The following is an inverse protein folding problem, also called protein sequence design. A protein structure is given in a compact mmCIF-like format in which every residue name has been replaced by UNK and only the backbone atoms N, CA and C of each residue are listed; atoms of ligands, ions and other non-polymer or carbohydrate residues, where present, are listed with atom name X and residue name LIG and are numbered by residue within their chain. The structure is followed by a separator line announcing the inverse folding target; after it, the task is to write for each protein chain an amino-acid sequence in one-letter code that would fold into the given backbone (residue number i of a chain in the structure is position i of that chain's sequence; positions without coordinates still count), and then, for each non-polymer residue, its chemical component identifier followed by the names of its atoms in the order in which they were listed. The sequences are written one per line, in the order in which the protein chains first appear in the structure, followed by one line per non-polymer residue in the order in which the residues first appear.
data_IF_705073754654
#
_entry.id   IF_705073754654
#
_cell.length_a   1.000
_cell.length_b   1.000
_cell.length_c   1.000
_cell.angle_alpha   90.00
_cell.angle_beta   90.00
_cell.angle_gamma   90.00
#
_symmetry.space_group_name_H-M   'P 1'
#
loop_
_entity.id
_entity.type
_entity.pdbx_description
1 polymer ?
#
# COMPACT_ATOMS: atom_id res chain seq x y z
N UNK A 1 8.40 3.12 -30.94
CA UNK A 1 8.88 2.13 -29.61
C UNK A 1 8.75 3.21 -28.45
N UNK A 2 7.26 2.79 -28.29
CA UNK A 2 6.83 3.24 -26.79
C UNK A 2 8.04 3.04 -25.72
N UNK A 3 8.89 3.91 -24.81
CA UNK A 3 9.17 3.30 -23.66
C UNK A 3 8.07 4.00 -22.67
N UNK A 4 7.94 2.25 -22.18
CA UNK A 4 6.99 2.64 -20.89
C UNK A 4 7.68 3.47 -19.72
N UNK A 5 7.96 5.19 -18.87
CA UNK A 5 8.58 5.92 -18.34
C UNK A 5 7.77 5.58 -17.31
N UNK A 6 8.18 4.97 -16.13
CA UNK A 6 7.48 5.51 -14.98
C UNK A 6 8.22 6.38 -14.01
N UNK A 7 6.70 7.25 -13.62
CA UNK A 7 7.31 8.44 -13.23
C UNK A 7 6.69 8.39 -11.60
N UNK A 8 7.58 8.44 -9.83
CA UNK A 8 6.99 8.91 -9.00
C UNK A 8 6.82 10.01 -8.62
N UNK A 9 5.52 10.24 -8.31
CA UNK A 9 5.02 11.77 -7.04
C UNK A 9 4.83 11.85 -6.31
N UNK A 10 5.26 12.22 -5.47
CA UNK A 10 5.17 12.21 -3.65
C UNK A 10 4.37 13.18 -3.35
N UNK A 11 2.89 13.09 -2.98
CA UNK A 11 1.68 13.85 -2.00
C UNK A 11 1.95 14.74 -1.27
N UNK A 12 2.85 14.08 -0.35
CA UNK A 12 3.40 14.13 0.72
C UNK A 12 2.39 14.59 2.02
N UNK A 13 1.03 14.14 2.43
CA UNK A 13 0.20 14.09 3.07
C UNK A 13 -0.19 12.72 3.16
N UNK A 14 -1.09 12.69 4.44
CA UNK A 14 -1.72 11.01 4.46
C UNK A 14 -3.19 11.31 3.81
N UNK A 15 -3.60 10.05 3.71
CA UNK A 15 -4.44 9.68 2.87
C UNK A 15 -6.12 10.35 2.94
N UNK A 16 -6.27 10.63 4.42
CA UNK A 16 -6.96 11.45 4.92
C UNK A 16 -7.13 12.76 4.03
N UNK A 17 -6.19 13.61 4.11
CA UNK A 17 -6.24 14.87 3.38
C UNK A 17 -6.01 14.50 1.92
N UNK A 18 -6.06 13.86 1.17
CA UNK A 18 -6.10 13.28 0.09
C UNK A 18 -7.83 13.50 -0.26
N UNK A 19 -8.26 12.60 0.63
CA UNK A 19 -9.69 12.56 0.61
C UNK A 19 -10.74 13.55 0.74
N UNK A 20 -10.29 14.36 1.20
CA UNK A 20 -10.73 16.30 1.80
C UNK A 20 -10.75 17.16 0.08
N UNK A 21 -9.56 16.74 -0.25
CA UNK A 21 -9.03 17.55 -1.76
C UNK A 21 -10.61 17.08 -2.39
N UNK A 22 -10.50 16.06 -2.52
CA UNK A 22 -11.40 15.20 -3.53
C UNK A 22 -12.92 15.19 -3.86
N UNK A 23 -13.21 15.21 -2.09
CA UNK A 23 -14.50 15.42 -1.61
C UNK A 23 -14.65 17.29 -2.10
N UNK A 24 -14.03 17.78 -2.42
CA UNK A 24 -14.58 19.36 -2.30
C UNK A 24 -14.45 19.56 -3.67
N UNK A 25 -14.03 18.32 -4.43
CA UNK A 25 -14.23 18.84 -5.85
C UNK A 25 -13.96 17.40 -6.38
N UNK A 26 -15.32 16.63 -6.69
CA UNK A 26 -15.50 15.67 -7.17
C UNK A 26 -14.67 14.98 -8.53
N UNK A 27 -14.35 15.95 -9.63
CA UNK A 27 -14.13 15.98 -10.96
C UNK A 27 -12.66 16.44 -10.82
N UNK A 28 -11.76 16.32 -9.73
CA UNK A 28 -10.83 16.19 -9.32
C UNK A 28 -10.05 15.19 -10.28
N UNK A 29 -9.13 16.16 -11.77
CA UNK A 29 -8.11 14.62 -11.67
C UNK A 29 -6.89 14.83 -11.27
N UNK A 30 -6.97 13.34 -10.62
CA UNK A 30 -5.86 13.07 -9.56
C UNK A 30 -4.49 13.75 -10.16
N UNK A 31 -4.08 13.53 -11.39
CA UNK A 31 -3.26 14.10 -12.14
C UNK A 31 -2.55 15.02 -12.00
N UNK A 32 -3.60 15.85 -12.22
CA UNK A 32 -3.69 17.42 -12.29
C UNK A 32 -3.58 17.68 -10.76
N UNK A 33 -4.09 17.34 -9.71
CA UNK A 33 -3.45 17.21 -8.24
C UNK A 33 -2.21 17.34 -7.99
N UNK A 34 -1.87 16.28 -8.27
CA UNK A 34 -0.31 15.59 -8.08
C UNK A 34 0.66 16.37 -8.51
N UNK A 35 -0.06 17.11 -10.17
CA UNK A 35 1.18 18.23 -10.17
C UNK A 35 0.95 19.62 -9.77
N UNK A 36 0.04 19.84 -9.43
CA UNK A 36 -0.09 21.06 -8.62
C UNK A 36 0.81 21.34 -7.16
N UNK A 37 0.39 19.99 -6.47
CA UNK A 37 1.29 19.81 -5.31
C UNK A 37 3.05 19.55 -5.62
N UNK A 38 3.29 18.91 -7.13
CA UNK A 38 4.92 18.76 -7.37
C UNK A 38 5.18 20.10 -7.36
N UNK A 39 5.02 21.09 -8.34
CA UNK A 39 4.80 22.48 -8.64
C UNK A 39 5.18 23.00 -7.63
N UNK A 40 4.56 23.02 -6.15
CA UNK A 40 4.82 24.35 -5.33
C UNK A 40 5.46 23.34 -4.60
N UNK A 41 5.69 21.96 -4.49
CA UNK A 41 6.69 21.11 -3.83
C UNK A 41 8.31 21.58 -4.09
N UNK A 42 8.48 21.70 -5.22
CA UNK A 42 9.63 22.29 -6.17
C UNK A 42 10.00 23.70 -5.87
N UNK A 43 9.02 24.67 -5.88
CA UNK A 43 9.30 25.96 -5.82
C UNK A 43 9.95 26.36 -4.01
N UNK A 44 9.80 25.43 -3.47
CA UNK A 44 10.15 25.38 -1.68
C UNK A 44 11.20 24.86 -1.63
N UNK A 45 11.96 24.02 -2.06
CA UNK A 45 13.01 22.92 -1.87
C UNK A 45 13.97 23.12 -2.92
N UNK A 46 14.88 23.55 -3.21
CA UNK A 46 15.61 23.51 -4.15
C UNK A 46 16.90 22.48 -4.20
N UNK A 47 16.70 21.07 -2.98
CA UNK A 47 17.48 19.82 -2.90
C UNK A 47 16.97 18.93 -3.61
N UNK A 48 15.28 18.93 -3.77
CA UNK A 48 14.40 17.80 -4.54
C UNK A 48 14.95 17.71 -6.18
N UNK A 49 15.72 16.42 -6.45
CA UNK A 49 15.22 16.36 -8.31
C UNK A 49 14.09 17.00 -8.66
N UNK A 50 14.15 18.07 -9.32
CA UNK A 50 13.07 18.75 -10.10
C UNK A 50 12.38 18.05 -11.20
N UNK A 51 11.97 17.32 -10.76
CA UNK A 51 10.41 16.54 -11.80
C UNK A 51 10.05 17.51 -12.58
N UNK A 52 10.09 17.82 -13.84
CA UNK A 52 8.93 18.25 -14.69
C UNK A 52 7.96 17.85 -15.02
N UNK A 53 6.84 18.10 -14.17
CA UNK A 53 5.49 17.70 -14.37
C UNK A 53 4.52 17.90 -15.69
N UNK A 54 5.37 19.49 -15.68
CA UNK A 54 4.44 20.51 -16.56
C UNK A 54 4.30 19.62 -18.08
N UNK A 55 4.82 19.00 -18.40
CA UNK A 55 4.23 18.31 -19.91
C UNK A 55 3.86 17.33 -20.23
N UNK A 56 3.55 16.46 -18.68
CA UNK A 56 2.62 15.32 -18.66
C UNK A 56 1.11 15.63 -18.91
N UNK A 57 0.51 14.89 -19.80
CA UNK A 57 -0.62 15.20 -20.07
C UNK A 57 -1.44 13.73 -19.60
N UNK A 58 -2.72 13.58 -18.65
CA UNK A 58 -3.51 12.80 -18.43
C UNK A 58 -3.53 11.97 -19.29
N UNK A 59 -3.65 11.95 -20.60
CA UNK A 59 -3.91 11.51 -21.98
C UNK A 59 -2.60 10.19 -22.22
N UNK A 60 -1.63 10.68 -21.76
CA UNK A 60 -0.25 9.92 -21.82
C UNK A 60 -0.25 9.20 -20.60
N UNK A 61 -1.06 8.71 -19.74
CA UNK A 61 -0.65 8.17 -18.59
C UNK A 61 -1.63 6.88 -18.58
N UNK A 62 -1.20 5.82 -18.79
CA UNK A 62 -1.72 4.57 -19.04
C UNK A 62 -2.64 4.06 -17.52
N UNK A 63 -1.65 4.11 -16.80
CA UNK A 63 -2.02 3.20 -15.31
C UNK A 63 -0.92 4.28 -13.76
N UNK A 64 -2.03 4.58 -12.85
CA UNK A 64 -1.84 5.19 -12.12
C UNK A 64 -2.40 4.35 -10.60
N UNK A 65 -0.99 4.00 -9.73
CA UNK A 65 -0.98 3.33 -8.41
C UNK A 65 -1.06 4.27 -7.73
N UNK A 66 -1.62 4.20 -6.78
CA UNK A 66 -1.33 5.44 -5.24
C UNK A 66 -1.43 3.96 -3.83
N UNK A 67 -0.22 4.51 -3.34
CA UNK A 67 0.24 3.96 -2.30
C UNK A 67 0.35 5.11 -1.03
N UNK A 68 -0.01 4.43 -0.09
CA UNK A 68 -0.67 4.90 1.18
C UNK A 68 -0.47 4.24 2.05
N UNK A 69 -0.39 4.89 3.76
CA UNK A 69 -0.35 4.45 4.94
C UNK A 69 -1.84 4.55 5.37
N UNK A 70 -1.90 3.85 6.35
CA UNK A 70 -3.02 3.83 7.11
C UNK A 70 -3.21 4.69 7.85
N UNK A 71 -2.19 5.17 8.77
CA UNK A 71 -2.68 6.22 9.42
C UNK A 71 -3.44 6.30 10.17
N UNK A 72 -3.90 5.21 11.25
CA UNK A 72 -5.35 5.72 11.78
C UNK A 72 -5.15 6.44 13.24
N UNK A 73 -3.72 6.59 13.42
CA UNK A 73 -3.53 7.12 14.35
C UNK A 73 -3.95 9.02 14.49
N UNK A 74 -4.15 9.31 13.48
CA UNK A 74 -3.94 11.03 12.80
C UNK A 74 -5.43 11.65 13.30
N UNK A 75 -5.58 12.63 13.72
CA UNK A 75 -6.79 13.00 14.22
C UNK A 75 -7.89 13.61 13.31
N UNK A 76 -7.51 13.43 12.18
CA UNK A 76 -8.16 13.30 11.23
C UNK A 76 -8.82 12.13 10.76
N UNK A 77 -8.28 10.48 10.93
CA UNK A 77 -8.27 9.73 10.79
C UNK A 77 -10.09 9.30 10.80
N UNK A 78 -10.45 8.55 9.82
CA UNK A 78 -11.92 7.78 9.48
C UNK A 78 -11.90 6.64 8.35
N UNK A 79 -12.51 5.89 9.20
CA UNK A 79 -12.38 4.30 8.80
C UNK A 79 -13.26 4.49 7.61
N UNK A 80 -14.50 5.09 7.60
CA UNK A 80 -15.15 5.52 6.60
C UNK A 80 -15.07 6.26 5.43
N UNK A 81 -14.45 6.99 5.13
CA UNK A 81 -13.54 7.85 4.50
C UNK A 81 -12.38 7.22 3.63
N UNK A 82 -11.92 5.73 4.39
CA UNK A 82 -11.00 4.97 3.97
C UNK A 82 -11.55 3.98 3.02
N UNK A 83 -12.96 3.40 3.20
CA UNK A 83 -13.85 3.13 1.99
C UNK A 83 -14.21 3.86 0.77
N UNK A 84 -14.70 5.07 1.04
CA UNK A 84 -14.89 5.69 0.15
C UNK A 84 -13.89 5.81 -1.18
N UNK A 85 -12.93 5.93 -0.42
CA UNK A 85 -11.32 5.87 -1.12
C UNK A 85 -11.00 4.91 -1.94
N UNK A 86 -11.17 3.51 -1.53
CA UNK A 86 -11.31 2.29 -1.78
C UNK A 86 -11.95 2.37 -2.87
N UNK A 87 -13.19 2.68 -2.69
CA UNK A 87 -14.00 2.38 -3.84
C UNK A 87 -13.92 3.49 -4.98
N UNK A 88 -13.59 4.75 -4.50
CA UNK A 88 -13.19 5.54 -5.85
C UNK A 88 -12.11 5.39 -6.81
N UNK A 89 -10.86 4.73 -6.06
CA UNK A 89 -9.60 4.33 -6.52
C UNK A 89 -9.19 2.78 -6.81
N UNK A 90 -10.73 1.95 -7.37
CA UNK A 90 -10.59 0.47 -7.59
C UNK A 90 -9.78 0.15 -8.93
N UNK A 91 -9.40 1.14 -10.12
CA UNK A 91 -9.02 0.67 -10.96
C UNK A 91 -7.99 1.60 -11.64
N UNK A 92 -6.83 1.22 -12.06
CA UNK A 92 -5.49 1.75 -12.10
C UNK A 92 -5.69 2.29 -13.66
N UNK A 93 -6.53 2.00 -14.66
CA UNK A 93 -6.93 2.40 -15.83
C UNK A 93 -7.86 3.82 -15.89
N UNK A 94 -8.58 3.87 -14.55
CA UNK A 94 -9.54 5.12 -14.49
C UNK A 94 -9.03 5.87 -13.78
N UNK A 95 -9.75 6.12 -12.70
CA UNK A 95 -9.25 6.95 -11.59
C UNK A 95 -7.46 6.72 -10.70
N UNK A 96 -7.59 5.57 -10.68
CA UNK A 96 -6.04 5.06 -10.38
C UNK A 96 -6.72 3.64 -8.92
N UNK A 97 -5.54 3.00 -8.85
CA UNK A 97 -5.66 1.73 -7.63
C UNK A 97 -5.11 2.20 -6.85
N UNK A 98 -5.81 2.54 -5.47
CA UNK A 98 -5.23 2.27 -4.57
C UNK A 98 -4.66 1.13 -3.44
N UNK A 99 -3.67 1.54 -2.76
CA UNK A 99 -2.68 0.32 -2.04
C UNK A 99 -3.03 0.78 -0.61
N UNK A 100 -3.09 0.68 0.27
CA UNK A 100 -2.88 0.76 1.80
C UNK A 100 -1.76 -0.29 2.45
N UNK A 101 -0.86 -0.03 3.15
CA UNK A 101 -0.06 -0.20 3.97
C UNK A 101 -0.28 -0.24 5.83
N UNK A 102 -0.83 -1.21 6.43
CA UNK A 102 -0.83 -1.46 7.48
C UNK A 102 0.37 -1.62 8.55
N UNK A 103 0.57 -0.81 10.06
CA UNK A 103 -0.12 0.72 9.81
C UNK A 103 0.33 1.29 8.84
N UNK A 104 1.87 0.98 8.17
CA UNK A 104 2.27 2.04 7.41
C UNK A 104 3.56 1.26 6.71
N UNK A 105 4.31 2.21 5.46
CA UNK A 105 5.55 1.53 4.65
C UNK A 105 6.15 0.51 5.31
N UNK A 106 7.05 1.21 6.21
CA UNK A 106 7.50 -0.12 7.06
C UNK A 106 7.05 -1.95 7.67
N UNK A 107 5.35 -1.58 7.31
CA UNK A 107 5.39 -3.28 7.08
C UNK A 107 5.71 -4.22 6.01
N UNK A 108 6.75 -3.74 5.46
CA UNK A 108 6.60 -4.55 3.96
C UNK A 108 8.25 -5.05 4.70
N UNK A 109 9.00 -4.28 5.74
CA UNK A 109 10.26 -4.78 6.23
C UNK A 109 10.15 -5.68 7.85
N UNK A 110 9.08 -5.32 8.24
CA UNK A 110 8.80 -6.07 10.02
C UNK A 110 8.16 -7.48 9.52
N UNK A 111 9.43 -8.14 9.47
CA UNK A 111 9.04 -9.40 9.25
C UNK A 111 10.75 -10.27 9.76
N UNK A 112 10.58 -11.01 10.70
CA UNK A 112 11.44 -11.89 11.37
C UNK A 112 11.20 -13.24 11.36
N UNK A 113 12.76 -14.03 11.15
CA UNK A 113 12.90 -15.64 10.77
C UNK A 113 12.31 -16.22 11.74
N UNK A 114 12.57 -15.81 12.78
CA UNK A 114 12.11 -16.69 14.16
C UNK A 114 11.07 -16.54 14.74
N UNK A 115 10.12 -15.32 14.11
CA UNK A 115 8.63 -14.82 15.36
C UNK A 115 7.91 -14.70 13.83
N UNK A 116 7.84 -16.06 13.01
CA UNK A 116 6.50 -15.93 12.75
C UNK A 116 4.95 -16.18 12.45
N UNK A 117 4.94 -16.38 14.12
CA UNK A 117 3.48 -16.56 14.30
C UNK A 117 3.00 -14.86 13.97
N UNK A 118 1.74 -15.57 14.00
CA UNK A 118 0.25 -14.17 13.38
C UNK A 118 0.32 -12.90 14.93
N UNK A 119 0.50 -13.60 15.52
CA UNK A 119 -0.03 -13.01 16.58
C UNK A 119 1.69 -11.14 16.83
N UNK A 120 2.54 -12.07 16.45
CA UNK A 120 3.70 -11.08 16.53
C UNK A 120 3.26 -10.23 15.44
N UNK A 121 2.31 -9.71 14.65
CA UNK A 121 1.95 -9.09 13.39
C UNK A 121 1.23 -7.89 13.89
N UNK A 122 0.42 -8.28 15.21
CA UNK A 122 -0.32 -7.29 15.35
C UNK A 122 -0.05 -6.08 16.10
N UNK A 123 -0.74 -5.24 15.68
CA UNK A 123 -0.04 -4.06 16.24
C UNK A 123 -0.93 -2.66 16.35
N UNK A 124 -0.77 -1.78 16.93
CA UNK A 124 -1.94 -0.69 17.42
C UNK A 124 -1.71 0.39 16.19
N UNK A 125 -2.83 0.60 16.05
CA UNK A 125 -3.44 1.49 14.75
C UNK A 125 -3.69 2.63 15.11
N UNK A 126 -4.60 2.78 16.37
CA UNK A 126 -5.42 4.09 16.80
C UNK A 126 -4.23 4.77 17.52
N UNK A 127 -3.24 4.52 18.28
CA UNK A 127 -2.53 4.78 19.29
C UNK A 127 -1.25 5.37 18.18
N UNK A 128 -0.46 6.64 18.88
CA UNK A 128 0.80 6.89 18.08
C UNK A 128 1.87 6.07 18.65
N UNK A 129 2.47 4.96 17.74
CA UNK A 129 3.83 4.34 18.16
C UNK A 129 4.54 4.91 17.80
N UNK A 130 5.87 4.67 17.95
CA UNK A 130 6.77 4.71 16.97
C UNK A 130 7.49 3.64 15.95
N UNK A 131 6.30 3.28 15.43
CA UNK A 131 6.71 2.07 14.69
C UNK A 131 7.96 1.81 13.81
N UNK A 132 8.19 2.89 13.38
CA UNK A 132 9.55 3.15 12.16
C UNK A 132 10.71 2.19 13.35
N UNK A 133 10.59 2.75 14.91
CA UNK A 133 11.75 2.21 15.32
C UNK A 133 11.47 0.85 16.03
N UNK A 134 10.36 0.51 15.82
CA UNK A 134 10.38 -0.72 16.45
C UNK A 134 10.69 -1.70 15.30
N UNK A 135 9.82 -1.43 14.34
CA UNK A 135 10.57 -2.30 12.90
C UNK A 135 11.91 -2.25 12.37
N UNK A 136 12.66 -1.27 13.00
CA UNK A 136 14.14 -1.50 12.35
C UNK A 136 14.62 -2.37 13.89
N UNK A 137 14.28 -2.38 14.91
CA UNK A 137 14.89 -3.28 15.96
C UNK A 137 14.07 -4.86 15.99
N UNK A 138 13.27 -5.09 15.06
CA UNK A 138 12.26 -5.54 14.83
C UNK A 138 12.40 -6.53 13.61
N UNK A 139 13.41 -6.67 12.70
CA UNK A 139 13.20 -6.95 11.16
C UNK A 139 14.62 -7.48 11.11
N UNK A 140 14.87 -8.87 10.32
CA UNK A 140 15.43 -9.32 9.65
C UNK A 140 16.43 -8.58 8.21
N UNK A 141 15.26 -7.63 7.68
CA UNK A 141 15.44 -7.02 6.31
C UNK A 141 15.26 -4.93 6.65
N UNK A 142 16.64 -4.50 7.31
CA UNK A 142 16.49 -3.33 7.12
C UNK A 142 16.40 -2.56 5.94
N UNK A 143 17.84 -3.43 5.28
CA UNK A 143 17.82 -2.55 4.06
C UNK A 143 17.76 -3.47 3.09
N UNK A 144 16.63 -2.89 2.62
CA UNK A 144 15.82 -3.47 1.45
C UNK A 144 16.47 -3.55 0.01
N UNK A 145 18.00 -2.26 -0.37
CA UNK A 145 18.68 -2.42 -1.62
C UNK A 145 19.62 -4.00 -1.58
N UNK A 146 19.93 -4.24 -0.75
CA UNK A 146 20.92 -5.38 -0.12
C UNK A 146 20.25 -6.74 -0.40
N UNK A 147 18.84 -6.74 -0.85
CA UNK A 147 18.27 -8.11 -0.81
C UNK A 147 18.32 -8.98 -1.90
N UNK A 148 18.37 -10.27 -1.90
CA UNK A 148 18.59 -11.48 -2.55
C UNK A 148 16.94 -11.08 -3.24
N UNK A 149 16.79 -12.22 -4.50
CA UNK A 149 15.84 -12.57 -4.95
C UNK A 149 15.07 -13.75 -4.17
N UNK A 150 15.59 -14.30 -3.12
CA UNK A 150 14.85 -15.05 -2.39
C UNK A 150 14.32 -14.12 -1.34
N UNK A 151 15.33 -13.33 -0.83
CA UNK A 151 14.60 -12.64 0.39
C UNK A 151 13.03 -11.88 -0.31
N UNK A 152 13.51 -11.02 -1.33
CA UNK A 152 12.11 -10.81 -1.68
C UNK A 152 10.53 -11.96 -1.71
N UNK A 153 11.18 -12.80 -2.09
CA UNK A 153 9.76 -14.15 -2.37
C UNK A 153 9.72 -14.53 -1.10
N UNK A 154 10.27 -14.35 -0.18
CA UNK A 154 9.93 -14.78 1.21
C UNK A 154 8.83 -13.94 2.02
N UNK A 155 9.67 -12.16 2.06
CA UNK A 155 9.15 -11.15 2.63
C UNK A 155 7.60 -11.33 1.94
N UNK A 156 7.70 -12.08 0.36
CA UNK A 156 6.03 -11.24 -0.34
C UNK A 156 5.47 -12.12 0.40
N UNK A 157 6.19 -13.46 0.42
CA UNK A 157 4.75 -14.65 0.20
C UNK A 157 4.54 -15.14 2.11
N UNK A 158 5.11 -14.51 3.39
CA UNK A 158 4.71 -13.49 4.68
C UNK A 158 3.22 -12.84 3.97
N UNK A 159 3.38 -12.11 3.77
CA UNK A 159 2.43 -11.08 3.30
C UNK A 159 1.23 -11.70 3.29
N UNK A 160 1.62 -12.49 2.18
CA UNK A 160 0.28 -13.48 1.21
C UNK A 160 -0.14 -14.04 2.43
N UNK A 161 0.74 -15.31 2.87
CA UNK A 161 -0.16 -16.09 4.29
C UNK A 161 -0.48 -15.29 4.89
N UNK A 162 -0.11 -14.09 5.93
CA UNK A 162 -1.00 -13.11 6.57
C UNK A 162 -2.82 -12.13 6.45
N UNK A 163 -2.15 -12.14 4.78
CA UNK A 163 -3.48 -12.00 3.94
C UNK A 163 -4.96 -12.98 4.07
N UNK A 164 -3.95 -14.42 3.92
CA UNK A 164 -4.95 -15.45 3.65
C UNK A 164 -5.46 -15.98 5.13
N UNK A 165 -4.85 -15.85 6.24
CA UNK A 165 -5.37 -15.56 7.40
C UNK A 165 -6.39 -14.92 7.95
N UNK A 166 -6.02 -13.38 7.66
CA UNK A 166 -6.63 -12.44 7.73
C UNK A 166 -8.42 -12.60 6.52
N UNK A 167 -8.23 -13.38 6.10
CA UNK A 167 -9.14 -13.11 5.26
C UNK A 167 -9.71 -14.77 4.85
N UNK A 168 -9.15 -15.86 6.11
CA UNK A 168 -9.95 -16.66 6.23
C UNK A 168 -9.67 -18.00 4.83
N UNK A 169 -8.83 -17.32 3.87
CA UNK A 169 -8.55 -18.10 2.70
C UNK A 169 -7.73 -19.28 3.20
N UNK A 170 -8.09 -20.93 3.26
CA UNK A 170 -6.91 -21.80 3.54
C UNK A 170 -6.53 -22.62 2.23
N UNK A 171 -7.48 -22.41 1.09
CA UNK A 171 -6.95 -23.00 -0.36
C UNK A 171 -6.50 -21.82 -1.13
N UNK A 172 -5.64 -21.40 -1.96
CA UNK A 172 -5.26 -20.36 -2.76
C UNK A 172 -4.82 -21.17 -4.54
N UNK A 173 -5.65 -20.44 -5.08
CA UNK A 173 -5.25 -20.51 -6.64
C UNK A 173 -5.24 -18.83 -7.48
N UNK A 174 -4.99 -18.99 -8.55
CA UNK A 174 -4.56 -17.68 -8.73
C UNK A 174 -6.27 -17.44 -9.06
N UNK A 175 -6.92 -17.97 -9.48
CA UNK A 175 -8.55 -17.38 -9.66
C UNK A 175 -9.08 -16.97 -7.96
N UNK A 176 -8.81 -17.67 -7.27
CA UNK A 176 -9.04 -17.58 -5.64
C UNK A 176 -8.65 -15.85 -5.35
N UNK A 177 -7.40 -16.09 -5.93
CA UNK A 177 -6.73 -14.62 -5.16
C UNK A 177 -7.15 -13.39 -6.20
N UNK A 178 -7.53 -13.58 -7.63
CA UNK A 178 -7.87 -12.15 -8.33
C UNK A 178 -9.33 -11.96 -7.99
N UNK A 179 -10.01 -13.07 -7.54
CA UNK A 179 -11.59 -12.37 -6.86
C UNK A 179 -11.64 -12.39 -5.67
N UNK A 180 -10.96 -12.44 -4.99
CA UNK A 180 -11.32 -12.23 -3.44
C UNK A 180 -10.18 -11.78 -2.83
N UNK A 181 -9.39 -11.12 -2.95
CA UNK A 181 -8.13 -10.66 -2.66
C UNK A 181 -8.27 -9.17 -3.20
N UNK A 182 -8.47 -8.14 -2.54
CA UNK A 182 -8.65 -7.03 -3.06
C UNK A 182 -8.50 -5.75 -1.98
N UNK A 183 -7.86 -4.41 -2.39
CA UNK A 183 -7.79 -3.85 -1.11
C UNK A 183 -9.24 -3.45 0.17
N UNK A 184 -10.28 -3.40 -0.50
CA UNK A 184 -11.38 -3.18 0.08
C UNK A 184 -11.55 -4.81 1.11
N UNK A 185 -11.48 -5.76 -0.14
CA UNK A 185 -11.71 -6.65 1.51
C UNK A 185 -10.50 -6.79 2.24
N UNK A 186 -9.57 -6.96 1.83
CA UNK A 186 -8.66 -6.68 3.08
C UNK A 186 -8.67 -5.29 4.32
N UNK A 187 -9.40 -4.37 3.59
CA UNK A 187 -9.41 -3.33 4.96
C UNK A 187 -11.03 -3.43 5.37
N UNK A 188 -11.59 -4.02 5.14
CA UNK A 188 -12.76 -4.48 5.81
C UNK A 188 -13.02 -5.71 6.44
N UNK A 189 -12.10 -6.36 6.24
CA UNK A 189 -11.54 -7.59 7.71
C UNK A 189 -10.64 -7.00 8.04
N UNK A 190 -9.54 -6.40 8.44
CA UNK A 190 -8.93 -5.54 9.04
C UNK A 190 -10.14 -4.27 10.07
N UNK A 191 -11.04 -3.89 9.38
CA UNK A 191 -11.83 -3.29 10.62
C UNK A 191 -12.99 -3.88 11.17
N UNK A 192 -12.92 -5.22 10.98
CA UNK A 192 -14.42 -6.08 11.47
C UNK A 192 -13.80 -6.73 12.82
N UNK A 193 -12.24 -6.87 12.26
CA UNK A 193 -11.58 -8.29 12.84
C UNK A 193 -11.15 -7.73 14.18
N UNK A 194 -10.46 -6.38 13.78
CA UNK A 194 -9.32 -5.85 14.37
C UNK A 194 -9.19 -4.57 14.94
N UNK A 195 -9.75 -3.67 13.70
CA UNK A 195 -9.89 -1.88 14.26
C UNK A 195 -10.73 -1.81 14.93
N UNK A 196 -12.30 -2.45 14.95
CA UNK A 196 -13.30 -2.22 15.48
C UNK A 196 -13.10 -2.16 17.02
N UNK A 197 -12.41 -3.71 17.09
CA UNK A 197 -12.74 -4.83 18.28
C UNK A 197 -11.41 -4.18 19.32
N UNK A 198 -10.37 -4.13 18.61
CA UNK A 198 -8.62 -4.15 19.57
C UNK A 198 -8.39 -2.60 19.44
N UNK A 199 -8.59 -2.14 18.71
CA UNK A 199 -7.71 -0.49 18.01
C UNK A 199 -6.20 -0.91 17.23
N UNK A 200 -6.51 -2.60 17.06
CA UNK A 200 -5.03 -3.22 16.36
C UNK A 200 -5.28 -3.11 14.36
N UNK A 201 -4.08 -3.52 14.04
CA UNK A 201 -4.25 -3.89 12.90
C UNK A 201 -3.09 -5.16 12.53
N UNK A 202 -3.78 -5.83 11.79
CA UNK A 202 -2.45 -7.13 11.38
C UNK A 202 -1.52 -6.21 10.49
N UNK A 203 -0.16 -6.58 10.81
CA UNK A 203 0.86 -5.79 9.35
C UNK A 203 0.98 -6.21 8.24
N UNK A 204 0.83 -5.80 7.53
CA UNK A 204 0.28 -6.15 6.08
C UNK A 204 1.05 -4.94 5.52
N UNK A 205 1.85 -4.86 4.10
CA UNK A 205 2.34 -4.28 3.40
C UNK A 205 1.28 -4.07 1.98
N UNK A 206 1.36 -3.01 1.48
CA UNK A 206 0.76 -2.65 0.07
C UNK A 206 1.30 -3.24 -1.00
N UNK A 207 2.88 -3.30 -0.72
CA UNK A 207 3.55 -3.70 -1.95
C UNK A 207 3.38 -4.74 -2.62
N UNK A 208 3.61 -5.73 -1.79
CA UNK A 208 3.54 -7.89 -2.46
C UNK A 208 2.28 -7.31 -3.04
N UNK A 209 1.06 -6.91 -2.37
CA UNK A 209 -0.10 -7.14 -3.56
C UNK A 209 0.18 -6.54 -4.88
N UNK A 210 0.49 -5.42 -5.00
CA UNK A 210 1.25 -4.91 -6.07
C UNK A 210 1.56 -5.86 -7.20
N UNK A 211 2.49 -5.81 -6.46
CA UNK A 211 4.00 -6.78 -7.48
C UNK A 211 3.08 -8.38 -7.72
N UNK A 212 1.85 -8.35 -7.01
CA UNK A 212 1.42 -10.27 -7.50
C UNK A 212 0.38 -9.35 -8.49
N UNK A 213 -0.47 -8.71 -8.68
CA UNK A 213 -1.42 -7.82 -9.58
C UNK A 213 -0.61 -7.46 -11.01
N UNK A 214 0.42 -6.53 -10.52
CA UNK A 214 1.12 -6.10 -11.56
C UNK A 214 1.26 -7.30 -12.65
N UNK A 215 2.56 -8.18 -11.83
CA UNK A 215 3.06 -9.25 -12.84
C UNK A 215 2.13 -10.63 -13.01
N UNK A 216 1.03 -11.19 -11.94
CA UNK A 216 0.14 -11.70 -12.66
C UNK A 216 0.71 -12.95 -12.45
N UNK A 217 -0.34 -13.90 -13.17
CA UNK A 217 -0.12 -15.50 -12.31
C UNK A 217 0.95 -15.91 -12.06
N UNK A 218 2.07 -15.92 -13.47
CA UNK A 218 3.04 -16.73 -13.03
C UNK A 218 3.88 -16.08 -11.99
N UNK A 219 3.48 -15.16 -11.85
CA UNK A 219 4.27 -14.07 -10.50
C UNK A 219 3.90 -14.84 -9.20
N UNK A 220 2.59 -14.80 -9.22
CA UNK A 220 1.84 -15.85 -8.16
C UNK A 220 2.07 -16.77 -7.85
N UNK A 221 2.31 -17.77 -8.97
CA UNK A 221 2.92 -18.85 -9.11
C UNK A 221 4.16 -19.38 -8.05
N UNK A 222 4.97 -18.30 -8.35
CA UNK A 222 6.04 -18.08 -7.58
C UNK A 222 6.37 -18.01 -6.26
N UNK A 223 5.61 -17.21 -6.38
CA UNK A 223 5.47 -16.33 -4.45
C UNK A 223 4.35 -17.63 -3.82
N UNK A 224 3.39 -18.74 -4.15
CA UNK A 224 3.17 -19.46 -3.79
C UNK A 224 3.63 -20.73 -3.81
N UNK A 225 5.04 -20.92 -4.38
CA UNK A 225 6.35 -22.04 -4.27
C UNK A 225 6.69 -21.64 -3.29
N UNK A 226 6.49 -20.53 -2.35
CA UNK A 226 7.43 -19.96 -0.76
C UNK A 226 6.80 -20.15 0.42
N UNK A 227 4.95 -20.24 0.01
CA UNK A 227 3.90 -20.92 0.87
C UNK A 227 4.44 -21.78 1.60
N UNK A 228 5.23 -22.38 2.50
CA UNK A 228 5.14 -23.28 3.15
C UNK A 228 4.68 -23.86 4.70
#
# INVERSE_FOLDING_TARGET
TFSNKIIFLSYKANIYNLFREIEEDEDIDIISLLKEKQIKANKIRNDVENIDVSNINSDDISQIYLFFDYDGHTENASDEEIVKMLNKFDNETENGKLYISYPMVEALKHLKKDKLDINNYLVEAKTRINYKNFVSQNTDYENLVNLTKGNWFFIISENLKRCLFLLEITNINYEIYSNMINQESIFNKQLDKYISQEEKVLVLSAFPFFLIEYFGEEFFSLVVSWIV
#
